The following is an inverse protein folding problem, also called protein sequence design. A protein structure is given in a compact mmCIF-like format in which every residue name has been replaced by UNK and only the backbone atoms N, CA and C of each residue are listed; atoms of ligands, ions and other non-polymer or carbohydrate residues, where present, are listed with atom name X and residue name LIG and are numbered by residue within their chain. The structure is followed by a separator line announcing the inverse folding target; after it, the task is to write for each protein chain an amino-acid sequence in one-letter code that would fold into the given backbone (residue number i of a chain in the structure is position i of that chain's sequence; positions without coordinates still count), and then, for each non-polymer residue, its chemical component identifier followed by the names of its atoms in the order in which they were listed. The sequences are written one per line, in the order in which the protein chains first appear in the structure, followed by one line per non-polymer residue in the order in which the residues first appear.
data_IF_329599227994
#
_entry.id   IF_329599227994
#
_cell.length_a   1.000
_cell.length_b   1.000
_cell.length_c   1.000
_cell.angle_alpha   90.00
_cell.angle_beta   90.00
_cell.angle_gamma   90.00
#
_symmetry.space_group_name_H-M   'P 1'
#
loop_
_entity.id
_entity.type
_entity.pdbx_description
1 polymer ?
#
# COMPACT_ATOMS: atom_id res chain seq x y z
N UNK A 1 42.79 -16.26 39.75
CA UNK A 1 42.07 -15.68 39.63
C UNK A 1 41.32 -15.15 38.47
N UNK A 2 40.64 -16.65 38.05
CA UNK A 2 39.99 -16.37 36.89
C UNK A 2 38.42 -15.08 36.81
N UNK A 3 38.73 -13.93 36.17
CA UNK A 3 37.70 -13.15 36.37
C UNK A 3 36.96 -13.43 34.84
N UNK A 4 35.75 -14.25 35.38
CA UNK A 4 34.91 -14.20 34.45
C UNK A 4 34.07 -12.81 33.59
N UNK A 5 34.08 -12.84 32.67
CA UNK A 5 33.26 -11.26 32.13
C UNK A 5 31.98 -11.68 31.72
N UNK A 6 30.87 -12.07 32.61
CA UNK A 6 29.60 -11.96 31.82
C UNK A 6 29.30 -10.60 31.10
N UNK A 7 29.43 -11.59 29.69
CA UNK A 7 28.85 -10.43 28.32
C UNK A 7 27.46 -10.89 28.45
N UNK A 8 26.55 -9.82 29.32
CA UNK A 8 25.01 -9.48 29.33
C UNK A 8 25.02 -9.22 27.54
N UNK A 9 24.61 -10.28 26.81
CA UNK A 9 23.48 -9.68 25.67
C UNK A 9 22.94 -9.19 26.01
N UNK A 10 22.86 -8.11 25.35
CA UNK A 10 21.32 -7.01 25.67
C UNK A 10 21.06 -7.21 23.92
N UNK A 11 20.02 -8.17 23.45
CA UNK A 11 19.17 -8.58 22.66
C UNK A 11 18.18 -7.29 22.75
N UNK A 12 18.05 -6.51 21.78
CA UNK A 12 17.56 -5.48 21.47
C UNK A 12 16.05 -6.11 21.03
N UNK A 13 14.66 -6.27 22.12
CA UNK A 13 13.96 -6.90 21.80
C UNK A 13 13.22 -6.10 20.81
N UNK A 14 13.17 -6.18 19.68
CA UNK A 14 12.44 -5.79 18.20
C UNK A 14 10.98 -5.91 18.83
N UNK A 15 10.43 -4.89 20.03
CA UNK A 15 8.96 -4.96 20.03
C UNK A 15 8.42 -4.56 18.36
N UNK A 16 7.87 -4.94 17.49
CA UNK A 16 7.10 -5.09 16.54
C UNK A 16 5.86 -4.22 16.93
N UNK A 17 5.97 -3.26 17.11
CA UNK A 17 4.74 -2.14 17.18
C UNK A 17 3.98 -2.55 16.13
N UNK A 18 3.16 -3.29 16.16
CA UNK A 18 1.93 -3.25 15.22
C UNK A 18 1.32 -1.81 15.36
N UNK A 19 1.90 -1.20 14.33
CA UNK A 19 1.82 0.05 13.96
C UNK A 19 0.30 0.07 12.96
N UNK A 20 -0.72 1.15 12.94
CA UNK A 20 -1.46 1.00 12.46
C UNK A 20 -1.10 0.94 11.16
N UNK A 21 -1.97 0.24 10.52
CA UNK A 21 -1.98 0.24 8.85
C UNK A 21 -1.63 1.97 7.85
N UNK A 22 -1.23 2.41 7.25
CA UNK A 22 -1.46 4.07 6.45
C UNK A 22 -1.94 3.20 5.41
N UNK A 23 -2.91 3.79 4.67
CA UNK A 23 -3.14 3.51 2.79
C UNK A 23 -3.69 4.98 2.75
N UNK A 24 -3.09 5.14 1.42
CA UNK A 24 -4.16 5.86 0.55
C UNK A 24 -5.32 5.72 0.32
N UNK A 25 -6.16 7.40 0.36
CA UNK A 25 -7.30 7.38 0.20
C UNK A 25 -8.07 8.62 -0.66
N UNK A 26 -8.40 7.87 -1.53
CA UNK A 26 -9.02 9.05 -2.35
C UNK A 26 -9.34 8.44 -3.80
N UNK A 27 -9.49 9.10 -5.07
CA UNK A 27 -9.99 9.09 -6.24
C UNK A 27 -8.55 8.63 -7.13
N UNK A 28 -8.60 8.66 -8.30
CA UNK A 28 -7.72 8.96 -9.61
C UNK A 28 -6.62 9.79 -9.31
N UNK A 29 -6.67 10.69 -9.10
CA UNK A 29 -5.71 11.49 -9.34
C UNK A 29 -5.88 12.31 -7.61
N UNK A 30 -6.62 12.79 -7.13
CA UNK A 30 -6.65 13.19 -5.71
C UNK A 30 -7.00 12.09 -4.72
N UNK A 31 -5.60 11.77 -4.31
CA UNK A 31 -5.68 10.61 -2.91
C UNK A 31 -4.48 11.68 -2.30
N UNK A 32 -4.76 11.13 -0.78
CA UNK A 32 -4.07 11.12 0.28
C UNK A 32 -3.71 10.45 1.34
N UNK A 33 -2.41 10.27 1.87
CA UNK A 33 -2.30 8.95 3.28
C UNK A 33 -3.72 9.59 4.11
N UNK A 34 -3.84 8.26 4.82
CA UNK A 34 -4.60 8.28 6.18
C UNK A 34 -4.06 7.01 6.77
N UNK A 35 -4.08 7.73 8.13
CA UNK A 35 -4.13 6.18 9.08
C UNK A 35 -5.42 5.61 9.32
N UNK A 36 -5.10 4.46 9.14
CA UNK A 36 -6.58 2.96 9.53
C UNK A 36 -6.74 3.17 10.32
N UNK A 37 -8.16 2.44 11.04
CA UNK A 37 -8.39 2.13 12.35
C UNK A 37 -7.62 1.06 12.45
N UNK A 38 -7.34 0.68 14.32
CA UNK A 38 -6.42 -0.20 14.07
C UNK A 38 -7.19 -1.77 14.04
N UNK A 39 -6.34 -2.74 13.75
CA UNK A 39 -6.81 -3.63 13.14
C UNK A 39 -7.25 -3.97 11.70
N UNK A 40 -7.19 -2.47 11.30
CA UNK A 40 -7.43 -2.71 9.49
C UNK A 40 -6.59 -3.60 9.59
N UNK A 41 -7.07 -5.05 7.93
CA UNK A 41 -6.41 -6.00 7.70
C UNK A 41 -5.49 -5.71 6.50
N UNK A 42 -6.20 -4.60 5.48
CA UNK A 42 -5.49 -4.17 4.39
C UNK A 42 -5.98 -3.06 3.46
N UNK A 43 -5.14 -2.06 2.55
CA UNK A 43 -5.93 -1.49 1.74
C UNK A 43 -6.65 -2.00 0.97
N UNK A 44 -7.27 -1.61 -0.25
CA UNK A 44 -7.94 -1.35 -1.02
C UNK A 44 -7.44 -0.54 -2.20
N UNK A 45 -7.94 -0.87 -3.53
CA UNK A 45 -7.66 0.28 -4.49
C UNK A 45 -8.65 -0.41 -5.95
N UNK A 46 -9.64 0.01 -5.57
CA UNK A 46 -10.75 -0.34 -6.89
C UNK A 46 -10.83 0.53 -8.08
N UNK A 47 -10.88 -0.47 -9.25
CA UNK A 47 -10.81 0.35 -10.28
C UNK A 47 -12.21 0.03 -11.40
N UNK A 48 -13.15 0.88 -11.69
CA UNK A 48 -14.16 0.94 -12.64
C UNK A 48 -13.98 1.27 -13.74
N UNK A 49 -13.75 0.44 -15.16
CA UNK A 49 -13.77 0.69 -16.48
C UNK A 49 -14.85 -0.03 -17.09
N UNK A 50 -15.04 0.63 -18.31
CA UNK A 50 -16.55 0.47 -19.40
C UNK A 50 -17.73 0.62 -18.77
N UNK A 51 -17.85 1.59 -18.06
CA UNK A 51 -18.81 2.53 -17.63
C UNK A 51 -19.90 2.14 -18.77
N UNK A 52 -21.10 2.45 -18.60
CA UNK A 52 -22.27 2.33 -19.88
C UNK A 52 -22.46 3.97 -20.01
N UNK A 53 -21.67 4.70 -19.51
CA UNK A 53 -21.99 6.08 -19.61
C UNK A 53 -20.25 6.92 -19.48
N UNK A 54 -20.67 7.97 -20.57
CA UNK A 54 -19.34 8.58 -20.85
C UNK A 54 -18.86 9.21 -18.88
N UNK A 55 -17.51 9.28 -19.54
CA UNK A 55 -16.54 9.55 -17.91
C UNK A 55 -17.09 9.21 -16.49
N UNK A 56 -17.69 8.36 -16.57
CA UNK A 56 -17.72 7.14 -15.15
C UNK A 56 -16.99 6.42 -14.67
N UNK A 57 -16.08 6.15 -14.97
CA UNK A 57 -15.58 5.32 -14.97
C UNK A 57 -14.24 5.66 -13.56
N UNK A 58 -14.03 5.40 -12.83
CA UNK A 58 -13.27 5.77 -11.54
C UNK A 58 -12.11 5.01 -11.37
N UNK A 59 -11.61 5.58 -10.13
CA UNK A 59 -10.80 4.70 -9.00
C UNK A 59 -11.29 4.86 -7.84
N UNK A 60 -11.25 3.91 -6.80
CA UNK A 60 -11.50 4.63 -5.26
C UNK A 60 -10.25 3.47 -4.40
N UNK A 61 -9.95 4.51 -3.14
CA UNK A 61 -8.84 3.70 -2.70
C UNK A 61 -9.22 4.28 -1.44
N UNK A 62 -8.65 3.01 -0.10
CA UNK A 62 -8.81 3.54 1.24
C UNK A 62 -8.55 1.98 2.19
N UNK A 63 -8.77 2.96 3.23
CA UNK A 63 -8.64 1.59 4.14
C UNK A 63 -9.86 0.25 4.20
N UNK A 64 -8.92 -0.71 3.63
CA UNK A 64 -9.91 -1.73 3.80
C UNK A 64 -11.01 -2.54 5.09
N UNK A 65 -11.23 -3.27 5.17
CA UNK A 65 -11.86 -4.10 6.37
C UNK A 65 -11.22 -3.75 7.73
N UNK A 66 -11.71 -3.99 8.50
CA UNK A 66 -11.01 -3.96 10.28
C UNK A 66 -11.92 -5.10 11.03
N UNK A 67 -10.87 -5.66 11.60
CA UNK A 67 -11.51 -7.05 12.48
C UNK A 67 -12.34 -6.45 13.57
N UNK A 68 -11.87 -5.23 14.11
CA UNK A 68 -12.49 -4.33 15.10
C UNK A 68 -13.90 -4.13 15.07
N UNK A 69 -14.46 -3.69 13.62
CA UNK A 69 -15.59 -3.02 13.11
C UNK A 69 -16.36 -3.62 12.09
N UNK A 70 -15.88 -3.91 11.50
CA UNK A 70 -16.13 -4.21 9.79
C UNK A 70 -16.28 -5.30 9.26
N UNK A 71 -15.08 -6.22 9.73
CA UNK A 71 -15.00 -7.70 9.07
C UNK A 71 -16.38 -8.78 8.91
N UNK A 72 -16.75 -8.79 8.37
CA UNK A 72 -17.53 -10.33 7.53
C UNK A 72 -17.14 -11.44 6.96
N UNK A 73 -15.82 -11.19 6.97
CA UNK A 73 -14.90 -12.06 5.73
C UNK A 73 -15.62 -12.73 4.46
N UNK A 74 -16.28 -11.36 4.04
CA UNK A 74 -16.87 -11.98 2.29
C UNK A 74 -15.90 -11.73 1.52
N UNK A 75 -15.49 -11.88 0.55
CA UNK A 75 -14.74 -11.89 -0.58
C UNK A 75 -14.81 -10.38 -0.78
N UNK A 76 -13.60 -9.73 -1.22
CA UNK A 76 -13.76 -8.07 -1.74
C UNK A 76 -14.84 -7.41 -0.47
N UNK A 77 -14.47 -7.66 0.28
CA UNK A 77 -15.39 -6.89 0.87
C UNK A 77 -14.95 -5.58 1.29
N UNK A 78 -13.60 -5.12 1.30
CA UNK A 78 -13.03 -3.68 1.18
C UNK A 78 -13.06 -3.26 -0.34
N UNK A 79 -13.81 -3.68 -1.22
CA UNK A 79 -14.12 -2.88 -2.24
C UNK A 79 -15.56 -2.96 -2.48
N UNK A 80 -16.62 -3.30 -1.95
CA UNK A 80 -18.08 -4.01 -1.70
C UNK A 80 -18.54 -2.76 -2.18
N UNK A 81 -18.68 -1.68 -1.24
CA UNK A 81 -19.41 -0.16 -2.11
C UNK A 81 -18.98 0.09 -3.41
N UNK A 82 -17.86 0.58 -3.51
CA UNK A 82 -17.10 0.55 -4.89
C UNK A 82 -17.64 -0.23 -6.11
N UNK A 83 -17.86 -1.61 -5.57
CA UNK A 83 -17.83 -2.86 -6.37
C UNK A 83 -19.62 -2.47 -7.11
N UNK A 84 -20.47 -2.02 -6.54
CA UNK A 84 -21.87 -1.61 -5.85
C UNK A 84 -22.30 -0.43 -6.82
N UNK A 85 -21.14 0.26 -6.71
CA UNK A 85 -21.25 1.65 -7.49
C UNK A 85 -21.45 1.67 -8.84
N UNK A 86 -19.96 0.60 -9.50
CA UNK A 86 -19.34 0.32 -10.39
C UNK A 86 -20.45 -0.28 -11.71
N UNK A 87 -21.16 -2.04 -10.58
CA UNK A 87 -22.47 -2.60 -11.52
C UNK A 87 -23.79 -1.85 -11.82
N UNK A 88 -24.20 -0.85 -11.16
CA UNK A 88 -25.39 0.37 -11.12
C UNK A 88 -24.45 0.98 -12.60
N UNK A 89 -23.16 1.68 -12.69
CA UNK A 89 -23.03 2.07 -13.73
C UNK A 89 -22.93 1.16 -15.49
N UNK A 90 -23.14 -0.06 -14.95
CA UNK A 90 -22.92 -1.12 -16.56
C UNK A 90 -21.18 -1.40 -16.27
N UNK A 91 -20.42 -1.00 -15.48
CA UNK A 91 -18.81 -0.96 -15.66
C UNK A 91 -18.42 -2.36 -15.42
N UNK A 92 -17.54 -2.73 -15.50
CA UNK A 92 -16.03 -3.43 -14.97
C UNK A 92 -15.43 -2.95 -13.69
N UNK A 93 -15.68 -3.67 -12.66
CA UNK A 93 -14.89 -3.15 -11.35
C UNK A 93 -13.34 -4.46 -11.34
N UNK A 94 -12.61 -4.03 -11.16
CA UNK A 94 -11.32 -4.25 -10.33
C UNK A 94 -11.41 -4.52 -8.71
N UNK A 95 -11.15 -4.85 -7.70
CA UNK A 95 -11.21 -4.89 -6.17
C UNK A 95 -9.36 -5.64 -6.62
N UNK A 96 -8.41 -4.30 -5.77
CA UNK A 96 -6.34 -4.99 -6.17
C UNK A 96 -6.75 -4.61 -4.28
N UNK A 97 -6.15 -5.26 -3.64
CA UNK A 97 -6.06 -5.26 -1.84
C UNK A 97 -4.51 -5.58 -1.99
N UNK A 98 -3.93 -5.14 -0.70
CA UNK A 98 -2.74 -5.36 -0.50
C UNK A 98 -2.43 -4.97 0.77
N UNK A 99 -1.42 -5.70 2.12
CA UNK A 99 -1.34 -5.06 3.33
C UNK A 99 0.43 -5.22 3.94
N UNK A 100 0.97 -5.60 2.44
CA UNK A 100 2.46 -5.72 2.56
C UNK A 100 3.17 -4.57 2.71
N UNK A 101 2.88 -3.41 3.03
CA UNK A 101 3.58 -2.38 3.30
C UNK A 101 2.51 -1.16 3.50
N UNK A 102 3.26 0.19 4.51
CA UNK A 102 1.97 1.26 4.15
C UNK A 102 2.02 2.01 2.71
N UNK A 103 0.86 2.20 2.16
CA UNK A 103 0.37 3.20 0.83
C UNK A 103 0.74 2.25 -0.09
N UNK A 104 0.51 0.81 -0.31
CA UNK A 104 0.48 -0.28 -0.81
C UNK A 104 -0.49 0.02 -2.28
N UNK A 105 -1.48 0.66 -2.02
CA UNK A 105 -2.40 0.83 -2.78
C UNK A 105 -2.60 2.44 -3.95
N UNK A 106 -1.68 2.69 -3.60
CA UNK A 106 -1.04 3.71 -4.51
C UNK A 106 -0.73 3.51 -5.88
N UNK A 107 -0.33 4.80 -6.40
CA UNK A 107 0.12 4.05 -7.87
C UNK A 107 1.57 3.33 -8.15
N UNK A 108 1.83 3.14 -8.72
CA UNK A 108 3.30 2.15 -8.84
C UNK A 108 4.21 3.13 -8.58
N UNK A 109 4.98 3.38 -7.29
CA UNK A 109 6.12 4.54 -7.90
C UNK A 109 7.24 3.86 -8.88
N UNK A 110 7.55 4.76 -9.94
CA UNK A 110 7.96 4.32 -11.13
C UNK A 110 10.00 4.29 -9.94
N UNK A 111 10.11 2.89 -9.71
CA UNK A 111 11.68 2.76 -9.21
C UNK A 111 12.31 3.06 -10.18
N UNK A 112 12.54 4.42 -10.34
CA UNK A 112 13.63 4.99 -10.96
C UNK A 112 15.29 4.13 -10.12
N UNK A 113 15.41 3.11 -11.31
CA UNK A 113 16.02 1.96 -11.28
C UNK A 113 18.05 2.74 -10.63
N UNK A 114 18.70 2.28 -10.01
CA UNK A 114 19.87 3.42 -9.60
C UNK A 114 21.00 2.58 -10.75
N UNK A 115 20.55 1.95 -11.80
CA UNK A 115 21.19 1.58 -12.86
C UNK A 115 21.73 2.61 -13.55
N UNK A 116 20.97 3.92 -13.69
CA UNK A 116 21.42 5.35 -13.97
C UNK A 116 22.45 6.07 -13.15
N UNK A 117 22.50 6.03 -12.20
CA UNK A 117 23.19 6.72 -11.28
C UNK A 117 25.19 5.88 -11.03
N UNK A 118 24.84 4.75 -11.78
CA UNK A 118 25.93 4.04 -11.91
C UNK A 118 27.00 4.23 -13.17
N UNK A 119 26.10 4.63 -14.20
CA UNK A 119 26.73 4.73 -15.34
C UNK A 119 26.64 6.10 -15.49
N UNK A 120 26.47 7.20 -14.44
CA UNK A 120 26.63 8.72 -14.79
C UNK A 120 28.36 8.75 -14.01
N UNK A 121 28.52 7.85 -12.89
CA UNK A 121 30.07 7.91 -11.94
C UNK A 121 30.85 7.04 -12.86
N UNK A 122 30.69 6.02 -13.76
CA UNK A 122 31.34 5.59 -14.03
C UNK A 122 32.11 6.08 -15.73
N UNK A 123 31.32 7.02 -16.02
CA UNK A 123 31.47 8.06 -17.06
C UNK A 123 32.45 9.39 -16.55
N UNK A 124 32.01 10.22 -15.65
CA UNK A 124 33.21 11.14 -14.74
C UNK A 124 34.58 10.09 -14.09
N UNK A 125 34.28 9.11 -13.54
CA UNK A 125 35.87 8.35 -13.45
C UNK A 125 36.47 8.25 -14.91
N UNK A 126 35.54 7.43 -16.00
CA UNK A 126 36.32 7.49 -17.24
C UNK A 126 36.83 8.71 -17.64
N UNK A 127 36.39 9.91 -17.72
CA UNK A 127 37.02 11.39 -18.24
C UNK A 127 37.76 12.03 -17.63
N UNK A 128 37.90 11.45 -16.38
CA UNK A 128 39.50 11.85 -15.60
C UNK A 128 40.99 11.25 -15.43
N UNK A 129 40.73 10.25 -16.65
CA UNK A 129 42.10 9.42 -16.62
C UNK A 129 42.40 9.77 -18.35
#
# INVERSE_FOLDING_TARGET
KSRMLTILLLLPSTVSALGDLWCQSGGRKDYSPVQCESQTLECFKFVCSESSYEDADFISRGCGVSLATSATGLPNESCHQSMSVCEQLGGKGQCLLCNNKHFCNGSPQSTVTTATAIILVLITVGLMN
#
